data_IF_890966556464
#
_entry.id   IF_890966556464
#
_cell.length_a   1.000
_cell.length_b   1.000
_cell.length_c   1.000
_cell.angle_alpha   90.00
_cell.angle_beta   90.00
_cell.angle_gamma   90.00
#
_symmetry.space_group_name_H-M   'P 1'
#
loop_
_entity.id
_entity.type
_entity.pdbx_description
1 polymer ?
#
# COMPACT_ATOMS: atom_id res chain seq x y z
N UNK A 1 -6.91 5.24 28.31
CA UNK A 1 -7.11 5.53 26.66
C UNK A 1 -5.54 5.65 26.24
N UNK A 2 -5.28 5.05 25.21
CA UNK A 2 -4.16 5.38 23.81
C UNK A 2 -4.93 6.26 22.82
N UNK A 3 -3.88 7.70 23.73
CA UNK A 3 -4.07 8.78 22.39
C UNK A 3 -3.34 8.26 20.98
N UNK A 4 -4.12 8.42 20.03
CA UNK A 4 -3.75 7.69 19.25
C UNK A 4 -2.27 8.54 18.48
N UNK A 5 -1.34 8.20 18.63
CA UNK A 5 0.07 8.83 18.23
C UNK A 5 0.13 9.10 16.81
N UNK A 6 -0.64 8.52 15.80
CA UNK A 6 -0.40 8.28 14.73
C UNK A 6 -0.44 9.30 14.68
N UNK A 7 0.40 9.98 13.65
CA UNK A 7 0.30 11.31 12.83
C UNK A 7 1.37 11.70 11.66
N UNK A 8 1.22 11.86 11.06
CA UNK A 8 1.81 12.22 9.38
C UNK A 8 1.37 13.13 8.43
N UNK A 9 2.58 13.59 7.57
CA UNK A 9 1.49 13.92 6.31
C UNK A 9 1.42 12.73 5.24
N UNK A 10 0.85 12.82 4.27
CA UNK A 10 1.19 11.72 3.17
C UNK A 10 0.90 12.64 2.19
N UNK A 11 0.97 12.09 0.84
CA UNK A 11 0.57 12.97 -0.82
C UNK A 11 0.35 11.54 -1.21
N UNK A 12 -0.62 11.61 -2.44
CA UNK A 12 -1.04 10.00 -3.37
C UNK A 12 -0.54 10.96 -4.95
N UNK A 13 -0.08 10.66 -5.26
CA UNK A 13 -0.09 10.86 -7.31
C UNK A 13 -0.70 9.13 -7.51
N UNK A 14 -1.97 9.29 -8.27
CA UNK A 14 -2.66 8.47 -9.07
C UNK A 14 -1.73 8.67 -10.40
N UNK A 15 -1.15 7.70 -10.77
CA UNK A 15 -0.67 7.82 -12.15
C UNK A 15 -1.12 6.03 -12.80
N UNK A 16 -0.79 6.01 -14.12
CA UNK A 16 -0.80 5.40 -15.30
C UNK A 16 -0.06 4.82 -16.11
N UNK A 17 0.31 3.85 -16.52
CA UNK A 17 1.48 3.78 -18.00
C UNK A 17 1.28 4.53 -18.97
N UNK A 18 2.19 5.51 -19.40
CA UNK A 18 2.74 6.00 -20.68
C UNK A 18 2.91 5.55 -21.57
N UNK A 19 2.23 4.06 -22.54
CA UNK A 19 2.54 3.08 -23.22
C UNK A 19 3.07 3.85 -25.04
N UNK A 20 3.49 4.68 -24.98
CA UNK A 20 3.54 5.63 -26.51
C UNK A 20 5.54 5.91 -25.47
N UNK A 21 5.71 5.90 -24.55
CA UNK A 21 7.30 5.94 -23.93
C UNK A 21 7.88 4.56 -23.42
N UNK A 22 7.30 3.95 -22.71
CA UNK A 22 7.37 2.65 -23.16
C UNK A 22 6.38 1.41 -22.95
N UNK A 23 6.70 0.57 -24.08
CA UNK A 23 5.43 -0.31 -24.76
C UNK A 23 5.56 -0.84 -23.22
N UNK A 24 3.83 -1.94 -23.46
CA UNK A 24 3.91 -2.71 -22.54
C UNK A 24 4.57 -3.76 -21.97
N UNK A 25 5.24 -3.86 -20.75
CA UNK A 25 6.28 -5.08 -20.52
C UNK A 25 5.13 -6.42 -19.85
N UNK A 26 5.74 -7.34 -20.99
CA UNK A 26 5.62 -8.98 -20.22
C UNK A 26 6.43 -9.82 -20.30
N UNK A 27 6.73 -10.60 -19.42
CA UNK A 27 7.82 -11.99 -19.07
C UNK A 27 6.92 -13.01 -20.12
N UNK A 28 8.03 -13.87 -20.41
CA UNK A 28 7.43 -15.42 -21.73
C UNK A 28 6.33 -15.90 -20.87
N UNK A 29 5.73 -15.67 -19.55
CA UNK A 29 4.33 -16.08 -19.37
C UNK A 29 3.25 -15.23 -19.30
N UNK A 30 3.29 -14.16 -20.24
CA UNK A 30 2.30 -13.29 -20.09
C UNK A 30 1.69 -12.62 -19.21
N UNK A 31 3.25 -12.31 -17.94
CA UNK A 31 2.60 -11.73 -16.73
C UNK A 31 3.08 -10.27 -17.38
N UNK A 32 1.98 -9.24 -17.02
CA UNK A 32 1.85 -7.76 -17.04
C UNK A 32 2.89 -7.55 -15.91
N UNK A 33 4.20 -6.38 -16.31
CA UNK A 33 4.95 -5.75 -15.33
C UNK A 33 5.06 -3.93 -15.56
N UNK A 34 4.62 -3.20 -14.72
CA UNK A 34 4.43 -1.89 -14.81
C UNK A 34 5.75 -1.16 -15.43
N UNK A 35 5.72 -0.39 -16.15
CA UNK A 35 6.42 0.46 -16.64
C UNK A 35 8.14 0.73 -15.57
N UNK A 36 9.33 0.63 -16.23
CA UNK A 36 10.28 0.66 -15.26
C UNK A 36 10.91 1.96 -15.46
N UNK A 37 10.48 3.16 -16.51
CA UNK A 37 11.28 3.90 -16.82
C UNK A 37 10.21 5.42 -16.53
N UNK A 38 10.75 6.23 -15.34
CA UNK A 38 10.04 7.61 -14.76
C UNK A 38 9.04 8.04 -15.72
N UNK A 39 9.80 8.47 -17.01
CA UNK A 39 8.74 9.56 -17.64
C UNK A 39 8.02 8.47 -18.42
N UNK A 40 8.11 7.15 -18.46
CA UNK A 40 6.34 6.29 -18.76
C UNK A 40 5.77 5.83 -17.93
N UNK A 41 5.33 6.85 -16.54
CA UNK A 41 4.55 6.93 -15.73
C UNK A 41 4.16 8.49 -15.55
N UNK A 42 2.60 8.48 -16.08
CA UNK A 42 2.14 9.69 -16.02
C UNK A 42 1.28 9.92 -14.89
N UNK A 43 1.22 11.29 -14.31
CA UNK A 43 0.35 11.47 -13.43
C UNK A 43 -0.86 11.90 -13.79
N UNK A 44 -2.66 11.18 -13.04
CA UNK A 44 -3.30 11.52 -13.57
C UNK A 44 -3.88 12.84 -12.73
N UNK A 45 -4.21 12.66 -11.28
CA UNK A 45 -4.57 13.25 -10.44
C UNK A 45 -3.65 12.78 -8.94
N UNK A 46 -3.57 14.15 -8.04
CA UNK A 46 -3.11 14.11 -6.45
C UNK A 46 -4.18 14.43 -4.95
N UNK A 47 -3.62 14.31 -4.61
CA UNK A 47 -4.31 14.50 -3.27
C UNK A 47 -3.93 15.81 -3.00
N UNK A 48 -2.63 16.25 -3.53
CA UNK A 48 -1.71 17.17 -3.00
C UNK A 48 -1.37 16.71 -1.19
N UNK A 49 -0.56 17.44 -0.74
CA UNK A 49 -0.37 16.84 1.04
C UNK A 49 -1.76 16.97 1.39
N UNK A 50 -1.54 16.10 2.20
CA UNK A 50 -2.76 15.98 3.64
C UNK A 50 -1.84 15.58 4.86
N UNK A 51 -2.94 16.46 6.01
CA UNK A 51 -1.89 15.57 7.13
C UNK A 51 -2.83 14.62 7.82
N UNK A 52 -2.32 13.62 8.33
CA UNK A 52 -3.34 12.56 9.36
C UNK A 52 -3.31 13.21 10.61
N UNK A 53 -3.82 13.17 11.39
CA UNK A 53 -4.20 13.50 12.55
C UNK A 53 -5.21 12.99 13.72
N UNK A 54 -5.07 12.46 14.82
CA UNK A 54 -6.53 11.72 15.54
C UNK A 54 -7.59 11.29 14.52
N UNK A 55 -7.37 10.50 13.66
CA UNK A 55 -8.02 9.68 12.83
C UNK A 55 -9.12 10.89 11.87
N UNK A 56 -8.63 12.06 11.78
CA UNK A 56 -8.65 13.00 10.84
C UNK A 56 -7.53 13.32 9.68
N UNK A 57 -8.19 13.44 8.04
CA UNK A 57 -7.37 13.89 7.50
C UNK A 57 -7.78 15.23 6.80
N UNK A 58 -6.88 16.10 6.48
CA UNK A 58 -6.82 17.70 6.35
C UNK A 58 -5.89 17.99 5.18
N UNK A 59 -6.54 18.72 4.47
CA UNK A 59 -4.90 19.84 3.69
C UNK A 59 -3.89 20.27 4.30
N UNK A 60 -3.04 20.46 3.80
CA UNK A 60 -1.69 20.61 4.62
C UNK A 60 -0.86 21.37 3.66
N UNK A 61 0.02 22.31 3.45
CA UNK A 61 1.42 22.32 2.74
C UNK A 61 2.47 22.53 3.61
N UNK A 62 3.24 21.35 3.06
CA UNK A 62 4.60 20.94 3.43
C UNK A 62 5.35 21.43 2.45
N UNK A 63 7.05 21.85 3.29
CA UNK A 63 8.08 22.58 2.71
C UNK A 63 8.99 21.31 2.00
N UNK A 64 9.62 21.32 1.58
CA UNK A 64 10.60 20.68 0.79
C UNK A 64 11.69 19.53 1.85
N UNK A 65 12.01 18.80 1.57
CA UNK A 65 13.07 17.98 2.40
C UNK A 65 12.71 16.22 2.24
N UNK A 66 13.25 15.34 2.47
CA UNK A 66 13.28 13.92 2.61
C UNK A 66 11.99 13.47 3.23
N UNK A 67 11.78 12.73 2.21
CA UNK A 67 10.15 11.55 2.77
C UNK A 67 10.82 10.34 3.10
N UNK A 68 10.01 10.39 4.78
CA UNK A 68 10.23 9.24 5.58
C UNK A 68 9.82 8.23 5.38
N UNK A 69 8.95 8.21 4.30
CA UNK A 69 8.79 6.70 3.36
C UNK A 69 8.12 7.19 1.75
N UNK A 70 8.32 6.20 0.88
CA UNK A 70 7.79 6.35 -0.34
C UNK A 70 7.57 4.78 -0.97
N UNK A 71 6.31 5.26 -2.07
CA UNK A 71 6.53 3.67 -2.13
C UNK A 71 5.57 3.67 -3.72
N UNK A 72 5.59 3.09 -4.75
CA UNK A 72 4.96 2.55 -6.26
C UNK A 72 3.89 1.35 -6.05
N UNK A 73 3.12 1.22 -5.98
CA UNK A 73 1.87 0.28 -6.05
C UNK A 73 0.91 0.66 -7.60
N UNK A 74 1.24 -0.73 -8.59
CA UNK A 74 0.24 -0.76 -9.01
C UNK A 74 -0.27 -2.05 -9.03
N UNK A 75 -1.82 -2.03 -9.67
CA UNK A 75 -2.96 -3.28 -9.62
C UNK A 75 -2.57 -4.34 -10.85
N UNK A 76 -2.99 -5.58 -11.28
CA UNK A 76 -2.47 -6.13 -11.96
C UNK A 76 -4.08 -6.98 -11.67
N UNK A 77 -4.98 -6.66 -12.52
CA UNK A 77 -6.29 -7.19 -12.69
C UNK A 77 -6.43 -8.48 -13.60
N UNK A 78 -5.20 -8.74 -14.01
CA UNK A 78 -5.17 -9.89 -14.81
C UNK A 78 -4.93 -11.12 -13.72
N UNK A 79 -3.87 -10.99 -12.92
CA UNK A 79 -3.90 -11.89 -11.14
C UNK A 79 -4.20 -11.52 -10.20
N UNK A 80 -5.50 -10.40 -10.13
CA UNK A 80 -5.68 -9.76 -8.89
C UNK A 80 -4.97 -9.89 -7.95
N UNK A 81 -3.48 -8.64 -7.89
CA UNK A 81 -2.73 -8.55 -7.06
C UNK A 81 -2.33 -7.09 -7.09
N UNK A 82 -1.56 -6.93 -6.33
CA UNK A 82 -0.58 -5.85 -6.70
C UNK A 82 1.13 -6.05 -6.96
N UNK A 83 1.51 -4.93 -7.44
CA UNK A 83 2.74 -4.86 -7.66
C UNK A 83 3.46 -3.74 -7.49
N UNK A 84 4.37 -3.83 -6.41
CA UNK A 84 5.01 -2.61 -5.75
C UNK A 84 6.26 -2.55 -5.54
N UNK A 85 7.36 -1.48 -5.32
CA UNK A 85 8.54 -1.29 -4.99
C UNK A 85 8.32 0.03 -3.77
N UNK A 86 9.46 0.22 -2.99
CA UNK A 86 9.40 0.99 -2.02
C UNK A 86 10.60 2.33 -2.39
N UNK A 87 9.93 2.69 -3.45
CA UNK A 87 10.76 3.89 -4.32
C UNK A 87 9.39 5.13 -5.06
N UNK A 88 9.43 5.87 -5.03
CA UNK A 88 9.08 6.75 -5.99
C UNK A 88 9.02 7.00 -7.55
N UNK A 89 8.26 6.02 -8.58
CA UNK A 89 8.87 5.10 -9.40
C UNK A 89 8.77 6.81 -11.02
N UNK A 90 8.45 7.63 -10.34
CA UNK A 90 8.79 8.74 -11.37
C UNK A 90 9.70 9.38 -11.10
N UNK A 91 10.66 9.54 -9.97
CA UNK A 91 11.55 9.81 -9.73
C UNK A 91 12.88 8.93 -9.70
N UNK A 92 12.95 7.71 -9.81
CA UNK A 92 13.85 6.67 -9.84
C UNK A 92 13.79 5.71 -10.93
N UNK A 93 14.19 5.04 -11.65
CA UNK A 93 14.29 4.10 -12.76
C UNK A 93 14.32 3.12 -11.75
N UNK A 94 13.34 2.27 -12.06
CA UNK A 94 13.21 0.67 -11.91
C UNK A 94 13.81 -0.18 -12.10
N UNK A 95 14.00 0.47 -13.35
CA UNK A 95 15.40 -0.28 -14.38
C UNK A 95 16.46 -0.46 -13.92
N UNK A 96 17.21 0.87 -13.52
CA UNK A 96 18.53 0.61 -12.55
C UNK A 96 18.51 -0.04 -11.25
N UNK A 97 17.76 0.47 -9.88
CA UNK A 97 17.45 -0.63 -8.89
C UNK A 97 17.74 -1.97 -9.37
N UNK A 98 17.08 -2.45 -10.25
CA UNK A 98 17.23 -3.83 -10.87
C UNK A 98 18.69 -4.54 -11.18
N UNK A 99 19.22 -3.40 -11.86
CA UNK A 99 20.53 -3.87 -12.18
C UNK A 99 21.42 -3.24 -11.14
N UNK A 100 21.65 -2.68 -10.37
CA UNK A 100 22.39 -2.01 -9.59
C UNK A 100 22.23 -2.98 -8.19
N UNK A 101 21.85 -3.56 -7.35
CA UNK A 101 20.90 -3.52 -6.31
C UNK A 101 20.14 -4.93 -6.37
N UNK A 102 20.28 -6.07 -7.26
CA UNK A 102 19.43 -7.27 -7.37
C UNK A 102 18.50 -7.22 -7.93
N UNK A 103 17.97 -8.36 -8.90
CA UNK A 103 16.61 -7.96 -9.26
C UNK A 103 15.34 -8.42 -8.23
N UNK A 104 15.69 -8.07 -6.69
CA UNK A 104 14.80 -8.48 -6.11
C UNK A 104 14.51 -7.01 -5.39
N UNK A 105 14.47 -6.41 -5.88
CA UNK A 105 14.34 -4.17 -6.18
C UNK A 105 13.38 -4.35 -7.26
N UNK A 106 13.11 -5.36 -7.87
CA UNK A 106 12.10 -4.64 -9.49
C UNK A 106 10.56 -4.84 -8.58
N UNK A 107 9.99 -4.37 -10.10
CA UNK A 107 8.41 -4.29 -9.27
C UNK A 107 8.14 -6.19 -8.82
N UNK A 108 7.66 -6.25 -7.81
CA UNK A 108 7.32 -7.47 -7.10
C UNK A 108 5.66 -7.47 -6.47
N UNK A 109 5.15 -8.68 -6.59
CA UNK A 109 3.81 -8.56 -5.98
C UNK A 109 4.19 -8.40 -4.30
N UNK A 110 2.75 -7.66 -3.88
CA UNK A 110 2.95 -7.35 -2.38
C UNK A 110 2.76 -8.35 -1.88
N UNK A 111 3.31 -8.42 -0.68
CA UNK A 111 2.82 -10.45 -0.11
C UNK A 111 3.10 -10.85 1.42
N UNK A 112 3.11 -10.15 2.52
CA UNK A 112 3.10 -10.54 3.90
C UNK A 112 3.88 -11.37 4.47
N UNK A 113 5.09 -10.77 5.37
CA UNK A 113 5.72 -11.62 6.14
C UNK A 113 5.19 -12.42 7.41
N UNK A 114 5.22 -13.29 8.13
CA UNK A 114 5.03 -14.04 8.95
C UNK A 114 6.37 -14.05 10.04
N UNK A 115 6.56 -13.72 11.35
CA UNK A 115 7.13 -13.98 12.45
C UNK A 115 6.78 -14.05 13.76
N UNK A 116 5.49 -14.97 13.78
CA UNK A 116 5.51 -15.26 15.40
C UNK A 116 5.03 -16.93 15.13
N UNK A 117 5.22 -17.77 15.86
CA UNK A 117 4.75 -19.33 16.13
C UNK A 117 3.28 -19.16 16.18
N UNK A 118 2.51 -20.49 15.42
CA UNK A 118 1.02 -19.84 15.22
C UNK A 118 0.36 -20.72 16.88
N UNK A 119 1.53 -21.25 17.61
CA UNK A 119 0.92 -21.04 18.78
C UNK A 119 0.53 -19.79 20.04
N UNK A 120 1.16 -18.86 19.56
CA UNK A 120 0.93 -17.79 20.17
C UNK A 120 -0.40 -16.76 20.60
N UNK A 121 -1.12 -16.97 19.28
CA UNK A 121 -2.50 -16.28 19.90
C UNK A 121 -2.46 -15.37 18.83
N UNK A 122 -1.49 -14.70 18.45
CA UNK A 122 -1.19 -13.23 17.84
C UNK A 122 -1.30 -13.85 16.45
N UNK A 123 -2.46 -13.16 15.61
CA UNK A 123 -2.34 -13.63 14.29
C UNK A 123 -2.41 -12.06 13.62
N UNK A 124 -1.03 -11.43 13.64
CA UNK A 124 -0.33 -10.25 13.34
C UNK A 124 0.18 -10.41 11.63
N UNK A 125 -0.22 -10.08 10.74
CA UNK A 125 0.59 -9.78 9.50
C UNK A 125 0.98 -8.51 9.24
N UNK A 126 2.29 -8.56 8.97
CA UNK A 126 3.23 -7.31 8.72
C UNK A 126 3.55 -6.91 7.31
N UNK A 127 3.10 -5.58 6.78
CA UNK A 127 2.93 -5.80 5.34
C UNK A 127 4.58 -4.75 4.95
N UNK A 128 5.30 -5.63 4.01
CA UNK A 128 6.70 -5.30 3.80
C UNK A 128 6.82 -5.59 2.44
N UNK A 129 8.29 -5.17 1.53
CA UNK A 129 8.45 -5.36 0.05
C UNK A 129 9.22 -6.28 0.26
N UNK A 130 10.00 -6.05 0.96
CA UNK A 130 11.85 -7.28 1.21
C UNK A 130 11.81 -8.83 2.01
N UNK A 131 10.04 -8.65 1.59
CA UNK A 131 9.58 -10.02 2.68
C UNK A 131 9.73 -11.04 1.48
N UNK A 132 10.61 -12.23 2.25
CA UNK A 132 10.41 -13.70 1.65
C UNK A 132 9.14 -14.52 1.47
N UNK A 133 8.75 -14.37 1.99
CA UNK A 133 7.49 -14.93 2.20
C UNK A 133 6.14 -14.63 2.38
N UNK A 134 4.65 -15.42 1.88
CA UNK A 134 3.68 -14.36 1.38
C UNK A 134 2.53 -14.83 1.57
N UNK A 135 1.75 -14.99 2.60
CA UNK A 135 1.61 -15.49 3.55
C UNK A 135 0.70 -14.64 4.69
N UNK A 136 -0.70 -14.34 4.68
CA UNK A 136 -1.37 -13.90 6.23
C UNK A 136 -1.28 -15.00 7.19
N UNK A 137 -0.72 -14.17 8.39
CA UNK A 137 -0.94 -14.83 9.65
C UNK A 137 -1.85 -15.86 9.98
N UNK A 138 -3.00 -15.78 9.30
CA UNK A 138 -4.61 -16.47 9.83
C UNK A 138 -5.38 -15.52 8.65
N UNK A 139 -6.48 -16.35 8.18
CA UNK A 139 -7.55 -16.22 7.17
C UNK A 139 -7.74 -14.87 7.70
N UNK A 140 -8.29 -13.71 6.46
CA UNK A 140 -8.45 -12.89 6.11
C UNK A 140 -9.47 -12.74 6.95
N UNK A 141 -9.61 -11.39 7.51
CA UNK A 141 -10.32 -10.65 8.72
C UNK A 141 -11.84 -10.34 6.78
N UNK A 142 -12.61 -10.65 7.22
CA UNK A 142 -14.15 -10.28 6.73
C UNK A 142 -14.51 -8.62 6.84
N UNK A 143 -14.02 -8.17 7.80
CA UNK A 143 -13.95 -6.64 7.44
C UNK A 143 -13.15 -5.87 6.65
N UNK A 144 -12.04 -6.28 6.59
CA UNK A 144 -10.87 -5.33 5.86
C UNK A 144 -10.83 -5.90 4.48
N UNK A 145 -10.67 -7.10 4.61
CA UNK A 145 -10.09 -7.74 3.30
C UNK A 145 -11.00 -7.82 1.98
N UNK A 146 -12.20 -7.21 2.11
CA UNK A 146 -12.95 -7.40 0.74
C UNK A 146 -12.53 -6.14 0.02
N UNK A 147 -12.65 -4.80 0.71
CA UNK A 147 -12.41 -3.77 0.44
C UNK A 147 -10.91 -3.59 0.47
N UNK A 148 -10.02 -4.04 1.24
CA UNK A 148 -8.31 -3.23 1.06
C UNK A 148 -7.34 -4.47 0.00
N UNK A 149 -7.97 -5.40 0.14
CA UNK A 149 -7.20 -6.59 -0.41
C UNK A 149 -7.82 -7.45 -1.57
N UNK A 150 -7.08 -7.59 -2.84
CA UNK A 150 -7.53 -8.72 -3.56
C UNK A 150 -7.81 -10.37 -2.95
N UNK A 151 -8.97 -11.07 -3.56
CA UNK A 151 -9.35 -12.18 -2.53
C UNK A 151 -7.98 -13.50 -2.86
N UNK A 152 -6.96 -12.64 -3.70
CA UNK A 152 -6.04 -13.65 -3.68
C UNK A 152 -4.28 -13.64 -3.08
N UNK A 153 -5.08 -12.74 -2.23
CA UNK A 153 -4.60 -12.65 -0.74
C UNK A 153 -4.72 -13.28 0.16
N UNK A 154 -5.88 -13.80 0.58
CA UNK A 154 -6.48 -14.74 1.39
C UNK A 154 -6.01 -15.76 1.58
N UNK A 155 -5.22 -16.55 2.33
CA UNK A 155 -4.97 -17.41 3.17
C UNK A 155 -6.04 -18.99 2.80
N UNK A 156 -5.55 -19.35 1.51
CA UNK A 156 -5.75 -20.92 1.03
C UNK A 156 -5.38 -21.86 1.34
N UNK A 157 -5.04 -22.22 2.09
CA UNK A 157 -3.87 -23.29 2.52
C UNK A 157 -5.04 -24.33 2.97
N UNK A 158 -5.81 -25.38 2.40
CA UNK A 158 -7.12 -26.16 2.49
C UNK A 158 -6.94 -26.89 4.28
N UNK A 159 -5.48 -27.10 4.07
CA UNK A 159 -4.80 -28.77 5.04
C UNK A 159 -4.40 -27.66 6.60
N UNK A 160 -4.62 -26.66 6.69
CA UNK A 160 -4.50 -25.81 7.75
C UNK A 160 -5.52 -24.72 8.25
N UNK A 161 -6.14 -25.52 9.47
CA UNK A 161 -7.13 -24.62 9.71
C UNK A 161 -6.96 -24.08 10.83
N UNK A 162 -6.44 -22.52 10.40
CA UNK A 162 -5.89 -21.68 11.78
C UNK A 162 -6.96 -21.04 12.23
N UNK A 163 -7.36 -20.97 13.77
CA UNK A 163 -8.61 -20.35 14.13
C UNK A 163 -8.48 -18.80 14.24
N UNK A 164 -9.14 -18.03 13.97
CA UNK A 164 -8.98 -16.57 13.74
C UNK A 164 -9.30 -15.74 12.83
N UNK A 165 -8.50 -14.55 12.86
CA UNK A 165 -8.46 -13.52 11.32
C UNK A 165 -7.44 -12.96 12.44
N UNK A 166 -7.08 -12.74 10.70
CA UNK A 166 -5.51 -12.01 10.74
C UNK A 166 -5.77 -10.05 10.74
N UNK A 167 -5.09 -9.59 11.92
CA UNK A 167 -4.60 -8.37 12.05
C UNK A 167 -3.63 -7.64 11.47
N UNK A 168 -3.01 -6.48 11.09
CA UNK A 168 -2.34 -6.10 9.77
C UNK A 168 -2.04 -4.67 10.99
N UNK A 169 -0.25 -4.65 9.95
CA UNK A 169 0.50 -3.90 10.68
C UNK A 169 1.93 -3.77 9.63
N UNK A 170 2.39 -2.58 9.47
CA UNK A 170 3.06 -2.80 7.97
C UNK A 170 3.85 -1.29 7.63
N UNK A 171 4.02 -1.27 6.60
CA UNK A 171 4.24 0.17 5.76
C UNK A 171 3.39 1.24 5.44
N UNK A 172 3.55 2.14 6.10
CA UNK A 172 2.06 3.54 6.21
C UNK A 172 2.20 3.71 4.75
N UNK A 173 3.06 3.90 3.78
CA UNK A 173 2.90 4.29 2.03
C UNK A 173 2.48 3.36 1.68
N UNK A 174 2.55 1.71 2.08
CA UNK A 174 1.55 0.87 1.51
C UNK A 174 0.17 0.85 1.83
N UNK A 175 -0.29 0.87 3.11
CA UNK A 175 -1.15 1.08 3.74
C UNK A 175 -2.13 1.86 3.11
N UNK A 176 -1.39 2.76 2.87
CA UNK A 176 -2.27 4.37 2.40
C UNK A 176 -2.75 4.37 1.02
N UNK A 177 -1.62 3.65 0.31
CA UNK A 177 -1.93 2.83 -1.12
C UNK A 177 -3.30 1.67 -1.61
N UNK A 178 -3.06 1.23 -0.61
CA UNK A 178 -3.61 0.15 -0.40
C UNK A 178 -5.43 0.82 -0.46
N UNK A 179 -5.94 1.39 1.05
CA UNK A 179 -6.48 2.22 1.32
C UNK A 179 -7.13 3.09 -0.07
N UNK A 180 -6.08 3.70 -0.51
CA UNK A 180 -6.50 4.55 -2.31
C UNK A 180 -6.94 3.39 -3.03
N UNK A 181 -6.41 2.96 -3.28
CA UNK A 181 -6.92 1.68 -4.17
C UNK A 181 -8.31 0.61 -3.86
N UNK A 182 -8.52 1.18 -2.70
CA UNK A 182 -10.40 0.28 -2.40
C UNK A 182 -10.86 0.78 -2.60
N UNK A 183 -10.79 2.66 -2.64
CA UNK A 183 -11.95 3.11 -3.36
C UNK A 183 -12.30 3.04 -5.04
N UNK A 184 -12.94 4.17 -5.54
CA UNK A 184 -13.16 4.87 -6.63
C UNK A 184 -11.19 5.69 -7.05
N UNK A 185 -11.23 4.77 -8.09
CA UNK A 185 -9.43 5.38 -8.89
C UNK A 185 -9.97 6.91 -9.76
N UNK A 186 -9.28 8.40 -9.34
CA UNK A 186 -9.96 9.19 -10.07
C UNK A 186 -9.40 9.46 -11.61
N UNK A 187 -10.15 9.95 -12.11
CA UNK A 187 -10.19 10.16 -13.80
C UNK A 187 -9.13 11.87 -13.87
N UNK A 188 -9.54 12.46 -13.28
CA UNK A 188 -9.32 13.59 -12.92
C UNK A 188 -8.71 14.30 -11.66
N UNK A 189 -8.38 15.15 -11.49
CA UNK A 189 -8.16 16.20 -9.84
C UNK A 189 -9.02 16.48 -9.20
N UNK A 190 -10.58 16.40 -9.81
CA UNK A 190 -11.97 16.64 -9.59
C UNK A 190 -12.24 15.72 -8.54
N UNK A 191 -11.99 14.05 -9.16
CA UNK A 191 -12.46 13.34 -8.59
C UNK A 191 -11.65 12.84 -7.10
N UNK A 192 -10.75 13.42 -6.44
CA UNK A 192 -9.48 12.81 -5.92
C UNK A 192 -10.32 12.37 -4.43
N UNK A 193 -11.26 13.51 -3.69
CA UNK A 193 -11.58 13.52 -2.70
C UNK A 193 -12.77 12.10 -2.66
N UNK A 194 -13.03 11.74 -3.66
CA UNK A 194 -13.70 10.10 -3.24
C UNK A 194 -12.64 9.06 -3.05
N UNK A 195 -11.73 9.28 -3.20
CA UNK A 195 -10.50 8.54 -2.95
C UNK A 195 -9.86 8.60 -1.74
N UNK A 196 -10.10 10.04 -1.25
CA UNK A 196 -9.47 10.67 -0.12
C UNK A 196 -10.56 9.99 1.24
N UNK A 197 -12.04 10.41 0.81
CA UNK A 197 -13.39 9.42 1.36
C UNK A 197 -12.70 7.83 1.54
N UNK A 198 -12.58 7.01 0.52
CA UNK A 198 -12.12 5.71 0.92
C UNK A 198 -10.80 5.74 2.02
N UNK A 199 -9.60 6.31 2.15
CA UNK A 199 -8.78 6.73 2.74
C UNK A 199 -9.30 6.79 4.34
N UNK A 200 -10.46 7.44 4.27
CA UNK A 200 -10.97 7.53 5.73
C UNK A 200 -11.95 6.42 6.42
N UNK A 201 -11.75 5.33 5.73
CA UNK A 201 -12.02 4.11 6.26
C UNK A 201 -10.97 3.39 7.20
N UNK A 202 -9.93 3.99 6.63
CA UNK A 202 -8.80 3.24 7.84
C UNK A 202 -8.61 4.80 8.82
N UNK A 203 -8.83 3.72 9.76
CA UNK A 203 -9.87 4.40 11.13
C UNK A 203 -8.88 3.43 12.76
N UNK A 204 -7.08 3.61 12.78
CA UNK A 204 -6.63 2.94 13.61
C UNK A 204 -7.01 2.72 15.03
N UNK A 205 -7.86 1.56 15.50
CA UNK A 205 -6.73 0.29 15.26
C UNK A 205 -7.83 -0.57 14.32
N UNK A 206 -8.73 0.37 13.72
CA UNK A 206 -9.72 -0.31 12.89
C UNK A 206 -9.94 0.04 11.21
N UNK A 207 -10.33 -0.99 10.40
CA UNK A 207 -10.82 -0.39 9.21
C UNK A 207 -12.42 -0.47 9.21
N UNK A 208 -13.11 0.66 8.87
CA UNK A 208 -14.34 1.07 9.39
C UNK A 208 -14.50 0.79 7.20
N UNK A 209 -15.44 -0.63 6.99
CA UNK A 209 -15.78 -0.67 5.61
C UNK A 209 -16.89 1.08 5.17
N UNK A 210 -16.40 1.26 4.27
CA UNK A 210 -16.82 2.36 3.46
C UNK A 210 -17.79 2.32 2.36
N UNK A 211 -18.16 0.81 1.83
CA UNK A 211 -18.79 0.77 1.05
C UNK A 211 -19.19 1.25 -0.30
N UNK A 212 -18.18 1.39 -0.84
CA UNK A 212 -17.97 2.56 -1.95
C UNK A 212 -16.88 1.26 -3.28
N UNK A 213 -17.83 1.11 -4.28
CA UNK A 213 -17.11 0.25 -5.22
C UNK A 213 -15.94 0.55 -5.83
N UNK A 214 -15.33 -0.44 -5.42
CA UNK A 214 -13.51 -0.50 -5.89
C UNK A 214 -13.31 -0.53 -7.52
N UNK A 215 -12.70 0.21 -8.10
CA UNK A 215 -12.46 0.46 -9.43
C UNK A 215 -11.18 -0.39 -9.73
N UNK A 216 -10.61 -0.43 -9.03
CA UNK A 216 -9.19 -1.12 -9.42
C UNK A 216 -8.74 -1.18 -10.83
N UNK A 217 -8.40 -0.65 -11.57
CA UNK A 217 -8.73 -0.57 -13.28
C UNK A 217 -7.09 -1.32 -13.47
N UNK A 218 -6.63 -2.31 -14.23
CA UNK A 218 -5.42 -2.67 -14.71
C UNK A 218 -4.85 -1.74 -14.91
N UNK A 219 -3.18 -2.14 -14.86
CA UNK A 219 -2.17 -1.28 -14.91
C UNK A 219 -2.57 0.26 -14.32
N UNK A 220 -3.57 0.21 -13.32
CA UNK A 220 -2.98 1.48 -12.43
C UNK A 220 -2.50 1.31 -11.58
N UNK A 221 -2.39 3.15 -10.59
CA UNK A 221 -0.88 2.57 -9.57
C UNK A 221 -1.33 4.18 -9.15
N UNK A 222 -0.79 4.01 -7.91
CA UNK A 222 -0.65 5.13 -6.93
C UNK A 222 0.54 5.36 -6.33
N UNK A 223 1.39 6.13 -6.24
CA UNK A 223 2.76 6.61 -5.72
C UNK A 223 2.15 7.55 -4.32
N UNK A 224 2.77 6.83 -3.17
CA UNK A 224 2.37 7.53 -1.74
C UNK A 224 3.83 7.82 -1.39
N UNK A 225 3.53 9.15 -0.92
CA UNK A 225 5.20 9.72 0.09
C UNK A 225 4.41 10.27 1.00
N UNK A 226 5.16 9.77 2.17
CA UNK A 226 4.95 10.34 3.78
C UNK A 226 5.81 10.79 4.40
N UNK A 227 5.61 11.96 4.77
CA UNK A 227 6.61 12.62 6.07
C UNK A 227 6.40 12.50 7.70
N UNK A 228 7.00 12.59 7.93
CA UNK A 228 6.91 12.85 9.90
C UNK A 228 6.40 14.28 10.01
N UNK A 229 6.06 14.18 11.46
CA UNK A 229 5.06 15.61 11.80
C UNK A 229 6.04 15.88 13.25
N UNK A 230 6.89 17.09 13.69
CA UNK A 230 7.50 17.45 14.60
C UNK A 230 8.49 16.36 14.91
N UNK A 231 9.22 15.50 13.83
CA UNK A 231 10.55 14.77 14.23
C UNK A 231 9.84 13.09 14.78
N UNK A 232 8.40 12.70 14.61
CA UNK A 232 8.01 11.49 15.09
C UNK A 232 8.44 10.08 13.90
N UNK A 233 9.41 10.13 13.25
CA UNK A 233 9.77 9.76 12.08
C UNK A 233 10.55 7.90 12.96
N UNK A 234 10.59 8.23 14.29
CA UNK A 234 10.71 6.95 15.00
C UNK A 234 9.87 6.34 15.42
N UNK A 235 8.62 7.16 15.94
CA UNK A 235 7.57 6.39 16.27
C UNK A 235 6.48 5.68 15.12
N UNK A 236 6.41 6.63 14.14
CA UNK A 236 6.27 6.04 12.65
C UNK A 236 7.30 4.40 12.12
N UNK A 237 8.34 4.49 12.40
CA UNK A 237 8.79 2.85 12.70
C UNK A 237 8.31 2.29 13.32
N UNK A 238 8.28 2.37 14.39
CA UNK A 238 7.60 1.35 15.38
C UNK A 238 6.32 0.93 14.83
N UNK A 239 5.60 1.76 14.36
CA UNK A 239 4.27 1.68 13.65
C UNK A 239 4.77 0.51 12.88
N UNK A 240 5.21 1.14 12.15
CA UNK A 240 5.93 0.51 10.18
C UNK A 240 6.13 -1.42 11.01
N UNK A 241 6.81 -1.46 11.84
CA UNK A 241 7.36 -2.65 12.65
C UNK A 241 6.29 -3.70 12.97
N UNK A 242 4.91 -3.09 13.48
CA UNK A 242 4.10 -4.08 14.34
C UNK A 242 4.51 -3.88 15.91
N UNK A 243 5.51 -2.72 16.29
CA UNK A 243 6.19 -3.11 17.79
C UNK A 243 4.98 -2.53 18.69
N UNK A 244 4.09 -1.84 17.77
CA UNK A 244 3.17 -1.05 18.76
C UNK A 244 1.64 -1.68 18.72
N UNK A 245 1.92 -2.83 18.26
CA UNK A 245 0.20 -3.37 18.00
C UNK A 245 -0.06 -3.17 16.44
N UNK A 246 -1.73 -3.98 16.24
CA UNK A 246 -1.85 -3.84 14.87
C UNK A 246 -2.55 -2.24 14.55
N UNK A 247 -2.34 -1.82 13.32
CA UNK A 247 -3.22 -0.32 12.37
C UNK A 247 -4.91 -1.01 12.46
N UNK A 248 -4.36 -2.56 12.11
CA UNK A 248 -6.01 -2.78 11.35
C UNK A 248 -6.31 -4.26 12.43
N UNK A 249 -7.31 -4.33 13.16
CA UNK A 249 -8.05 -5.60 13.82
C UNK A 249 -8.81 -6.04 13.06
N UNK A 250 -9.06 -7.26 13.38
CA UNK A 250 -9.80 -8.12 12.55
C UNK A 250 -11.47 -7.89 12.43
#
# INVERSE_FOLDING_TARGET
MSTNLLKFYFNIEFVQPDYEVQCETRDPKSYWYPPTHPNAVSVVATTGWRKWEAGSITQAQVSGGINFQECSLFYDSEKDHFLGVPLNCKKSSVEKEIKTTHEARGWRRLTFKHPEPIDSGNHLSVLAFDAAFNVFAAPGSPRWMPELMPHTYDYNNPDVNVPGHTALAGNLALLIGLAALSGPFPEHNLDVEQSVNAIRAFRPPHWVPHGMKSRRPHGRGVIVSIKGIGGNEAVLDKWARGDLGPLIKP
#
